data_IF_909835565461
#
_entry.id   IF_909835565461
#
_cell.length_a   1.000
_cell.length_b   1.000
_cell.length_c   1.000
_cell.angle_alpha   90.00
_cell.angle_beta   90.00
_cell.angle_gamma   90.00
#
_symmetry.space_group_name_H-M   'P 1'
#
loop_
_entity.id
_entity.type
_entity.pdbx_description
1 polymer ?
#
# COMPACT_ATOMS: atom_id res chain seq x y z
N UNK A 1 -5.04 12.25 9.22
CA UNK A 1 -5.13 11.97 8.19
C UNK A 1 -5.63 10.60 8.24
N UNK A 2 -6.72 10.11 7.53
CA UNK A 2 -7.62 9.06 7.42
C UNK A 2 -7.25 8.16 6.02
N UNK A 3 -6.60 7.08 6.41
CA UNK A 3 -6.01 6.27 5.25
C UNK A 3 -7.07 4.53 5.63
N UNK A 4 -7.11 4.51 3.89
CA UNK A 4 -7.94 2.90 3.70
C UNK A 4 -6.59 2.04 3.55
N UNK A 5 -6.57 0.58 4.38
CA UNK A 5 -5.68 -0.37 3.58
C UNK A 5 -7.21 -0.94 2.70
N UNK A 6 -7.18 -1.03 2.19
CA UNK A 6 -8.26 -1.93 0.75
C UNK A 6 -7.87 -3.34 0.88
N UNK A 7 -8.97 -4.04 1.55
CA UNK A 7 -8.14 -5.94 1.77
C UNK A 7 -10.05 -6.30 1.11
N UNK A 8 -9.80 -7.12 0.20
CA UNK A 8 -10.56 -7.93 -0.32
C UNK A 8 -10.35 -9.57 0.53
N UNK A 9 -11.61 -10.15 0.02
CA UNK A 9 -11.28 -11.70 0.63
C UNK A 9 -10.16 -12.42 -0.03
N UNK A 10 -9.48 -13.00 0.52
CA UNK A 10 -7.75 -13.55 0.53
C UNK A 10 -6.70 -12.34 0.24
N UNK A 11 -7.07 -11.67 1.05
CA UNK A 11 -5.73 -10.70 1.40
C UNK A 11 -4.56 -11.18 2.25
N UNK A 12 -3.71 -10.53 1.85
CA UNK A 12 -2.60 -10.81 2.64
C UNK A 12 -2.32 -10.18 3.83
N UNK A 13 -2.63 -10.65 4.63
CA UNK A 13 -1.92 -10.19 5.85
C UNK A 13 -0.75 -9.27 6.57
N UNK A 14 0.44 -10.38 5.71
CA UNK A 14 1.42 -9.47 6.22
C UNK A 14 0.99 -7.97 5.48
N UNK A 15 1.70 -8.27 4.82
CA UNK A 15 1.88 -6.66 4.43
C UNK A 15 0.32 -5.56 4.69
N UNK A 16 -0.54 -6.33 4.87
CA UNK A 16 -1.74 -5.18 5.46
C UNK A 16 -1.34 -4.95 6.55
N UNK A 17 -1.24 -5.65 7.44
CA UNK A 17 -1.20 -5.42 8.67
C UNK A 17 0.00 -4.58 9.14
N UNK A 18 0.95 -4.79 8.38
CA UNK A 18 2.49 -3.91 8.38
C UNK A 18 2.06 -2.29 8.41
N UNK A 19 1.78 -2.61 7.56
CA UNK A 19 0.83 -0.90 6.87
C UNK A 19 0.01 -0.38 8.05
N UNK A 20 -1.01 -1.01 8.69
CA UNK A 20 -2.15 -0.34 9.33
C UNK A 20 -1.56 -0.44 10.69
N UNK A 21 -0.02 -1.04 11.16
CA UNK A 21 0.22 -0.83 12.56
C UNK A 21 1.47 0.50 12.40
N UNK A 22 1.75 0.40 11.15
CA UNK A 22 2.72 1.50 11.21
C UNK A 22 2.27 3.19 10.72
N UNK A 23 1.69 3.18 10.40
CA UNK A 23 0.42 4.06 9.81
C UNK A 23 -0.12 5.15 11.25
N UNK A 24 -0.95 4.06 11.55
CA UNK A 24 -1.52 4.01 13.50
C UNK A 24 -0.86 4.39 14.35
N UNK A 25 0.92 4.64 14.28
CA UNK A 25 1.38 5.02 15.27
C UNK A 25 1.54 6.21 15.20
N UNK A 26 1.31 6.89 14.00
CA UNK A 26 1.81 8.55 13.77
C UNK A 26 0.10 9.26 14.68
N UNK A 27 0.46 10.37 15.76
CA UNK A 27 -0.41 11.14 16.12
C UNK A 27 -1.75 11.50 15.31
N UNK A 28 -3.28 11.20 15.81
CA UNK A 28 -3.77 11.46 15.15
C UNK A 28 -4.07 11.21 13.42
N UNK A 29 -3.51 10.19 13.33
CA UNK A 29 -3.57 9.50 11.93
C UNK A 29 -4.84 7.86 12.65
N UNK A 30 -5.16 7.55 11.46
CA UNK A 30 -6.34 6.91 11.52
C UNK A 30 -6.24 5.75 10.43
N UNK A 31 -5.86 5.23 10.27
CA UNK A 31 -5.58 3.64 9.09
C UNK A 31 -6.53 2.82 9.81
N UNK A 32 -7.29 2.42 8.27
CA UNK A 32 -8.25 1.32 9.05
C UNK A 32 -8.42 0.50 7.62
N UNK A 33 -9.06 -0.72 7.88
CA UNK A 33 -9.27 -1.93 6.99
C UNK A 33 -10.65 -1.19 5.99
N UNK A 34 -10.00 -1.38 4.74
CA UNK A 34 -11.15 -0.96 4.08
C UNK A 34 -12.07 -2.03 3.58
N UNK A 35 -13.14 -2.53 3.33
CA UNK A 35 -13.30 -4.07 2.56
C UNK A 35 -14.81 -3.58 1.32
N UNK A 36 -15.32 -4.27 0.66
CA UNK A 36 -16.52 -4.48 -0.49
C UNK A 36 -17.44 -5.03 0.86
N UNK A 37 -17.29 -5.60 1.95
CA UNK A 37 -18.45 -6.14 2.90
C UNK A 37 -17.86 -6.21 4.45
N UNK A 38 -18.74 -6.06 5.28
CA UNK A 38 -18.40 -5.53 6.71
C UNK A 38 -17.29 -6.55 7.59
N UNK A 39 -17.04 -7.76 7.14
CA UNK A 39 -15.92 -8.74 6.92
C UNK A 39 -15.37 -9.49 5.65
N UNK A 40 -13.93 -9.70 6.34
CA UNK A 40 -13.23 -9.91 5.33
C UNK A 40 -12.15 -10.74 5.54
N UNK A 41 -11.73 -11.79 4.62
CA UNK A 41 -10.86 -13.47 4.93
C UNK A 41 -9.54 -13.36 4.69
N UNK A 42 -8.73 -13.17 5.19
CA UNK A 42 -7.45 -13.67 4.97
C UNK A 42 -7.13 -14.69 3.59
N UNK A 43 -5.55 -14.71 3.35
CA UNK A 43 -5.06 -15.93 2.41
C UNK A 43 -5.03 -17.10 3.22
N UNK A 44 -4.84 -16.97 4.60
CA UNK A 44 -4.51 -17.73 5.56
C UNK A 44 -5.80 -18.22 6.65
N UNK A 45 -6.98 -17.54 6.45
CA UNK A 45 -8.18 -18.01 6.93
C UNK A 45 -8.41 -17.05 8.29
N UNK A 46 -7.70 -15.77 8.74
CA UNK A 46 -8.10 -14.76 9.50
C UNK A 46 -8.80 -13.65 8.99
N UNK A 47 -10.00 -13.85 9.68
CA UNK A 47 -11.56 -13.16 9.61
C UNK A 47 -11.22 -11.58 10.50
N UNK A 48 -11.23 -10.73 9.59
CA UNK A 48 -11.50 -9.64 10.19
C UNK A 48 -12.68 -8.63 10.09
N UNK A 49 -12.95 -7.58 11.00
CA UNK A 49 -14.20 -6.67 10.62
C UNK A 49 -13.53 -5.68 9.91
N UNK A 50 -13.81 -5.15 8.50
CA UNK A 50 -13.86 -3.71 7.82
C UNK A 50 -13.95 -2.72 8.86
N UNK A 51 -13.41 -1.52 8.58
CA UNK A 51 -13.21 -0.33 9.47
C UNK A 51 -14.44 0.57 8.86
N UNK A 52 -14.21 0.94 7.38
CA UNK A 52 -14.91 1.29 6.25
C UNK A 52 -15.01 0.64 5.35
N UNK A 53 -15.91 1.16 4.35
CA UNK A 53 -16.63 0.61 3.28
C UNK A 53 -16.02 1.42 2.06
N UNK A 54 -16.00 0.52 0.72
CA UNK A 54 -15.44 1.06 -0.68
C UNK A 54 -16.17 2.76 -0.92
N UNK A 55 -17.13 2.75 -1.06
CA UNK A 55 -17.86 4.29 -0.81
C UNK A 55 -17.37 5.70 -0.15
N UNK A 56 -16.33 5.11 0.83
CA UNK A 56 -15.22 6.25 1.62
C UNK A 56 -14.39 6.52 1.07
N UNK A 57 -13.89 5.61 0.10
CA UNK A 57 -12.58 5.76 -0.48
C UNK A 57 -12.34 7.28 -1.13
N UNK A 58 -13.43 7.91 -1.62
CA UNK A 58 -12.99 9.35 -1.91
C UNK A 58 -13.04 10.14 -1.00
N UNK A 59 -12.87 9.94 0.42
CA UNK A 59 -13.02 11.13 1.36
C UNK A 59 -11.62 10.92 2.05
N UNK A 60 -11.06 9.61 1.79
CA UNK A 60 -9.10 9.54 2.73
C UNK A 60 -8.50 10.48 2.00
N UNK A 61 -7.49 10.36 3.34
CA UNK A 61 -6.25 11.18 2.68
C UNK A 61 -5.46 10.53 2.17
N UNK A 62 -5.10 9.29 2.07
CA UNK A 62 -4.59 8.33 1.62
C UNK A 62 -5.27 6.83 1.34
N UNK A 63 -4.80 6.11 0.48
CA UNK A 63 -5.29 4.53 0.49
C UNK A 63 -4.26 3.83 0.16
N UNK A 64 -4.32 2.70 0.83
CA UNK A 64 -3.11 1.56 0.22
C UNK A 64 -3.87 0.48 -0.24
N UNK A 65 -3.63 -0.03 -1.40
CA UNK A 65 -4.36 -1.54 -2.09
C UNK A 65 -3.38 -2.66 -1.85
N UNK A 66 -4.03 -3.24 -1.15
CA UNK A 66 -3.32 -4.27 -0.53
C UNK A 66 -3.21 -4.69 -1.66
N UNK A 67 -2.54 -6.58 -1.10
CA UNK A 67 -2.44 -7.96 -1.88
C UNK A 67 -2.99 -9.23 -1.37
N UNK A 68 -3.32 -9.58 -2.19
CA UNK A 68 -3.90 -11.65 -2.29
C UNK A 68 -3.92 -12.21 -3.28
N UNK A 69 -5.05 -13.39 -2.76
CA UNK A 69 -4.82 -14.31 -3.95
C UNK A 69 -5.65 -14.30 -4.90
N UNK A 70 -6.47 -13.86 -4.97
CA UNK A 70 -7.80 -13.39 -5.90
C UNK A 70 -7.30 -11.90 -6.44
N UNK A 71 -6.57 -11.10 -6.50
CA UNK A 71 -5.84 -9.69 -7.49
C UNK A 71 -6.29 -9.87 -8.80
N UNK A 72 -6.10 -11.03 -9.26
CA UNK A 72 -6.76 -10.78 -10.69
C UNK A 72 -8.05 -11.17 -10.93
N UNK A 73 -8.92 -11.81 -10.53
CA UNK A 73 -10.32 -11.63 -10.28
C UNK A 73 -10.92 -10.45 -10.35
N UNK A 74 -10.26 -9.70 -9.49
CA UNK A 74 -10.66 -8.53 -8.47
C UNK A 74 -10.33 -7.23 -9.81
N UNK A 75 -9.23 -7.85 -10.42
CA UNK A 75 -8.97 -6.84 -11.42
C UNK A 75 -10.03 -6.84 -12.72
N UNK A 76 -10.54 -7.95 -12.81
CA UNK A 76 -11.30 -8.53 -14.18
C UNK A 76 -12.77 -8.08 -13.23
N UNK A 77 -13.37 -7.97 -12.35
CA UNK A 77 -14.79 -7.14 -12.09
C UNK A 77 -14.77 -6.15 -12.00
N UNK A 78 -15.38 -5.81 -13.53
CA UNK A 78 -15.66 -3.94 -13.99
C UNK A 78 -16.54 -3.60 -12.79
N UNK A 79 -17.73 -4.59 -12.22
CA UNK A 79 -18.19 -3.23 -11.61
C UNK A 79 -17.52 -3.00 -9.91
N UNK A 80 -16.59 -3.93 -9.50
CA UNK A 80 -15.69 -3.73 -8.44
C UNK A 80 -15.03 -2.60 -8.89
N UNK A 81 -14.31 -2.52 -9.68
CA UNK A 81 -13.45 -1.81 -10.43
C UNK A 81 -13.89 -0.19 -10.48
N UNK A 82 -15.06 -0.28 -10.89
CA UNK A 82 -15.80 1.31 -11.39
C UNK A 82 -16.41 1.71 -10.03
N UNK A 83 -16.29 1.15 -8.70
CA UNK A 83 -16.32 1.40 -7.28
C UNK A 83 -14.94 1.95 -6.70
N UNK A 84 -13.66 1.92 -7.17
CA UNK A 84 -12.84 2.16 -6.65
C UNK A 84 -11.97 3.33 -7.34
N UNK A 85 -12.62 4.53 -6.48
CA UNK A 85 -12.70 6.14 -6.78
C UNK A 85 -11.57 6.66 -6.22
N UNK A 86 -10.22 6.26 -6.90
CA UNK A 86 -8.99 6.90 -6.67
C UNK A 86 -8.64 8.54 -7.15
N UNK A 87 -7.98 9.06 -6.52
CA UNK A 87 -7.99 10.59 -7.19
C UNK A 87 -6.35 10.75 -6.87
N UNK A 88 -5.53 10.74 -6.94
CA UNK A 88 -3.99 10.85 -7.24
C UNK A 88 -3.41 13.02 -6.82
N UNK A 89 -4.35 13.05 -7.79
CA UNK A 89 -4.28 14.76 -7.19
C UNK A 89 -4.46 15.65 -5.88
N UNK A 90 -4.74 14.45 -4.81
CA UNK A 90 -5.18 15.09 -3.80
C UNK A 90 -5.25 13.24 -2.87
N UNK A 91 -4.75 12.88 -3.15
CA UNK A 91 -4.63 10.91 -2.24
C UNK A 91 -3.30 10.93 -2.30
N UNK A 92 -2.52 10.47 -1.31
CA UNK A 92 -1.11 9.30 -1.33
C UNK A 92 -1.63 7.87 -1.80
N UNK A 93 -1.52 7.66 -3.00
CA UNK A 93 -1.71 6.25 -2.94
C UNK A 93 -0.84 4.98 -3.35
N UNK A 94 -1.18 4.14 -2.02
CA UNK A 94 0.08 3.14 -2.31
C UNK A 94 -0.58 1.53 -2.96
N UNK A 95 0.79 1.10 -3.80
CA UNK A 95 -0.09 -0.82 -3.88
C UNK A 95 1.08 -1.39 -3.49
N UNK A 96 0.53 -2.52 -2.64
CA UNK A 96 1.55 -3.65 -1.75
C UNK A 96 1.44 -4.93 -3.31
N UNK A 97 2.23 -5.46 -3.49
CA UNK A 97 2.67 -6.37 -4.60
C UNK A 97 1.43 -6.35 -5.40
N UNK A 98 0.32 -7.62 -5.43
CA UNK A 98 -0.42 -8.01 -6.70
C UNK A 98 -1.37 -6.72 -6.69
N UNK A 99 -1.40 -5.52 -5.55
CA UNK A 99 -2.71 -4.68 -5.35
C UNK A 99 -2.00 -3.82 -6.92
N UNK A 100 -0.83 -3.62 -7.09
CA UNK A 100 -0.10 -2.29 -8.23
C UNK A 100 -1.31 -3.19 -9.76
N UNK A 101 -1.62 -4.85 -9.70
CA UNK A 101 -2.66 -4.93 -10.92
C UNK A 101 -3.84 -3.32 -10.92
N UNK A 102 -4.44 -3.82 -9.31
CA UNK A 102 -5.43 -3.12 -9.56
C UNK A 102 -4.91 -1.33 -9.72
N UNK A 103 -4.09 -0.57 -9.61
CA UNK A 103 -3.57 0.31 -9.67
C UNK A 103 -3.45 0.61 -11.27
N UNK A 104 -2.85 -0.38 -12.08
CA UNK A 104 -2.69 -0.48 -13.28
C UNK A 104 -4.16 -0.54 -14.28
N UNK A 105 -5.11 -1.43 -13.56
CA UNK A 105 -6.43 -1.61 -14.84
C UNK A 105 -6.89 -0.25 -14.52
N UNK A 106 -7.09 0.35 -13.08
CA UNK A 106 -7.49 1.66 -12.90
C UNK A 106 -6.96 3.04 -13.71
N UNK A 107 -5.90 2.66 -14.92
CA UNK A 107 -4.77 3.39 -15.13
C UNK A 107 -4.16 4.35 -14.60
N UNK A 108 -3.97 4.43 -13.42
CA UNK A 108 -2.69 5.16 -12.44
C UNK A 108 -1.81 5.19 -12.55
N UNK A 109 -1.46 3.84 -13.22
CA UNK A 109 -0.06 3.64 -13.38
C UNK A 109 0.45 3.71 -14.60
N UNK A 110 0.53 4.38 -16.04
CA UNK A 110 0.88 4.20 -17.61
C UNK A 110 2.23 4.75 -17.58
N UNK A 111 2.77 5.48 -16.90
CA UNK A 111 3.58 6.37 -16.71
C UNK A 111 4.67 5.72 -15.82
N UNK A 112 4.44 5.28 -14.79
CA UNK A 112 4.87 5.39 -13.33
C UNK A 112 5.69 3.60 -13.79
N UNK A 113 7.02 3.95 -13.31
CA UNK A 113 7.85 2.18 -13.03
C UNK A 113 7.05 1.67 -11.94
N UNK A 114 6.47 0.27 -11.60
CA UNK A 114 5.91 -0.60 -10.98
C UNK A 114 6.90 -1.47 -10.36
N UNK A 115 7.15 -1.35 -9.09
CA UNK A 115 7.58 -2.61 -8.20
C UNK A 115 5.90 -3.43 -7.93
N UNK A 116 6.17 -4.70 -7.92
CA UNK A 116 5.59 -5.66 -7.11
C UNK A 116 6.26 -6.93 -6.96
N UNK A 117 5.52 -8.49 -6.83
CA UNK A 117 6.17 -9.33 -6.64
C UNK A 117 6.67 -10.20 -7.63
N UNK A 118 7.55 -11.35 -7.50
CA UNK A 118 7.68 -12.09 -8.81
C UNK A 118 6.70 -12.72 -9.33
N UNK A 119 5.61 -13.28 -8.37
CA UNK A 119 4.26 -14.11 -8.65
C UNK A 119 3.49 -12.94 -9.43
N UNK A 120 3.08 -12.10 -9.47
CA UNK A 120 2.33 -10.73 -9.98
C UNK A 120 2.85 -10.21 -10.84
N UNK A 121 4.30 -9.84 -11.36
CA UNK A 121 4.94 -9.79 -12.26
C UNK A 121 4.47 -9.73 -13.46
N UNK A 122 4.19 -11.04 -13.94
CA UNK A 122 4.15 -11.29 -15.41
C UNK A 122 2.21 -10.43 -15.86
N UNK A 123 1.63 -10.71 -14.66
CA UNK A 123 0.54 -10.22 -14.96
C UNK A 123 0.21 -8.92 -14.71
N UNK A 124 1.45 -7.91 -13.94
CA UNK A 124 1.51 -6.17 -14.43
C UNK A 124 2.15 -5.88 -15.78
N UNK A 125 3.11 -6.87 -16.29
CA UNK A 125 3.75 -6.40 -17.19
C UNK A 125 2.62 -6.32 -18.80
N UNK A 126 1.91 -7.90 -18.52
CA UNK A 126 0.90 -8.20 -19.51
C UNK A 126 -0.26 -6.81 -19.48
N UNK A 127 -0.92 -6.06 -18.48
CA UNK A 127 -1.52 -5.00 -18.58
C UNK A 127 -1.34 -3.81 -19.04
N UNK A 128 0.36 -4.37 -19.21
CA UNK A 128 0.90 -2.44 -20.28
C UNK A 128 2.07 -1.83 -19.67
N UNK A 129 2.60 -2.32 -18.28
CA UNK A 129 3.15 -0.74 -17.69
C UNK A 129 4.54 -1.76 -17.16
N UNK A 130 5.23 -0.77 -17.04
CA UNK A 130 6.62 -1.47 -17.02
C UNK A 130 7.25 -1.34 -15.23
N UNK A 131 7.86 -2.95 -15.32
CA UNK A 131 7.57 -3.54 -14.04
C UNK A 131 9.40 -3.44 -13.79
N UNK A 132 9.65 -2.76 -12.64
CA UNK A 132 11.23 -2.81 -12.12
C UNK A 132 11.89 -3.75 -11.04
N UNK A 133 13.04 -4.33 -11.11
CA UNK A 133 13.43 -5.07 -10.25
C UNK A 133 14.08 -4.12 -9.18
N UNK A 134 12.97 -3.57 -7.98
CA UNK A 134 13.13 -2.77 -6.82
C UNK A 134 11.92 -3.09 -5.50
N UNK A 135 12.37 -2.92 -4.58
CA UNK A 135 11.83 -3.11 -3.24
C UNK A 135 10.30 -2.34 -3.35
N UNK A 136 10.46 -0.83 -3.88
CA UNK A 136 10.22 0.73 -3.73
C UNK A 136 10.22 1.14 -4.98
N UNK A 137 9.57 2.33 -5.51
CA UNK A 137 9.27 3.13 -6.30
C UNK A 137 8.00 4.01 -6.09
N UNK A 138 8.27 5.36 -6.31
CA UNK A 138 7.15 6.04 -6.20
C UNK A 138 7.02 7.34 -6.85
N UNK A 139 6.53 8.06 -7.16
CA UNK A 139 6.17 9.01 -8.34
C UNK A 139 4.86 10.24 -7.78
N UNK A 140 5.11 11.09 -7.92
CA UNK A 140 4.37 11.91 -7.60
C UNK A 140 3.74 11.97 -5.87
N UNK A 141 2.67 11.11 -6.04
CA UNK A 141 0.98 11.23 -5.02
C UNK A 141 1.13 9.37 -5.00
N UNK A 142 1.92 8.70 -5.79
CA UNK A 142 1.46 7.16 -6.41
C UNK A 142 3.48 6.50 -5.83
N UNK A 143 2.52 5.61 -5.29
CA UNK A 143 3.83 4.64 -4.40
C UNK A 143 3.32 3.06 -4.84
N UNK A 144 4.86 2.17 -5.28
CA UNK A 144 4.53 0.90 -5.42
C UNK A 144 5.65 0.11 -4.64
N UNK A 145 5.19 -1.16 -3.80
CA UNK A 145 6.28 -1.88 -3.04
C UNK A 145 6.12 -2.80 -3.60
N UNK A 146 7.21 -4.43 -3.77
CA UNK A 146 7.45 -5.65 -4.53
C UNK A 146 7.78 -6.32 -2.90
N UNK A 147 6.94 -7.50 -2.58
CA UNK A 147 7.67 -8.02 -1.69
C UNK A 147 6.68 -7.86 -0.42
N UNK A 148 6.15 -9.18 0.68
CA UNK A 148 5.24 -8.71 1.49
C UNK A 148 5.87 -8.01 2.70
N UNK A 149 6.97 -8.25 2.63
CA UNK A 149 8.26 -7.13 3.80
C UNK A 149 7.88 -5.52 3.35
N UNK A 150 7.93 -5.32 2.38
CA UNK A 150 8.13 -3.94 1.46
C UNK A 150 7.11 -2.84 1.64
N UNK A 151 5.55 -3.63 2.71
CA UNK A 151 5.06 -2.54 3.44
C UNK A 151 5.57 -1.59 4.42
N UNK A 152 6.80 -2.19 4.88
CA UNK A 152 7.38 -0.77 5.63
C UNK A 152 7.45 0.30 5.14
N UNK A 153 8.27 -0.17 3.60
CA UNK A 153 8.52 1.20 2.77
C UNK A 153 7.75 1.79 2.22
N UNK A 154 6.57 1.56 2.12
CA UNK A 154 5.18 1.94 1.51
C UNK A 154 4.57 2.58 2.47
N UNK A 155 4.53 2.36 3.62
CA UNK A 155 4.07 3.11 5.26
C UNK A 155 5.06 4.08 5.66
N UNK A 156 6.07 3.87 5.57
CA UNK A 156 7.56 5.27 5.56
C UNK A 156 7.42 5.99 5.11
N UNK A 157 7.32 5.80 3.23
CA UNK A 157 6.77 7.12 2.82
C UNK A 157 5.84 7.75 2.61
N UNK A 158 4.27 6.75 2.95
CA UNK A 158 3.43 8.10 3.29
C UNK A 158 3.40 8.68 4.58
N UNK A 159 3.71 8.36 5.56
CA UNK A 159 4.68 8.61 7.36
C UNK A 159 5.39 9.98 6.73
N UNK A 160 6.23 9.97 6.28
CA UNK A 160 6.77 10.66 5.14
C UNK A 160 6.82 12.01 5.04
N UNK A 161 5.92 11.45 3.91
CA UNK A 161 5.19 12.59 3.41
C UNK A 161 3.97 13.50 3.53
N UNK A 162 3.36 12.58 4.50
CA UNK A 162 2.32 13.56 5.47
C UNK A 162 2.60 13.85 6.82
N UNK A 163 3.74 13.19 7.34
CA UNK A 163 3.93 13.78 8.73
C UNK A 163 5.13 14.05 9.24
N UNK A 164 6.10 14.27 7.75
CA UNK A 164 7.66 14.44 7.76
C UNK A 164 8.16 13.51 7.76
N UNK A 165 9.90 13.38 7.70
CA UNK A 165 10.75 12.06 7.43
C UNK A 165 11.37 11.61 9.10
N UNK A 166 11.37 13.18 10.05
CA UNK A 166 11.74 12.44 11.42
C UNK A 166 10.35 11.96 12.24
N UNK A 167 9.22 11.89 11.40
CA UNK A 167 8.29 11.35 12.42
C UNK A 167 7.99 9.67 11.66
N UNK A 168 8.53 9.33 10.42
CA UNK A 168 8.92 8.16 9.85
C UNK A 168 10.06 8.13 10.44
N UNK A 169 10.80 7.78 10.80
CA UNK A 169 12.24 7.68 11.24
C UNK A 169 11.62 7.19 12.64
N UNK A 170 10.78 7.97 13.94
CA UNK A 170 10.39 7.38 14.66
C UNK A 170 9.61 6.66 14.88
N UNK A 171 8.81 6.20 14.19
CA UNK A 171 8.31 5.44 13.99
C UNK A 171 8.37 3.75 13.68
N UNK A 172 9.28 3.75 13.08
CA UNK A 172 10.28 2.52 12.40
C UNK A 172 11.19 2.49 13.01
N UNK A 173 11.54 3.07 14.10
CA UNK A 173 12.86 2.82 15.33
C UNK A 173 11.95 2.29 16.33
N UNK A 174 10.86 2.38 16.79
CA UNK A 174 9.78 1.81 17.40
C UNK A 174 10.12 0.30 17.21
N UNK A 175 9.49 -0.03 15.98
CA UNK A 175 9.00 -1.46 15.65
C UNK A 175 10.43 -2.17 14.95
N UNK A 176 11.24 -1.55 14.72
CA UNK A 176 12.38 -2.23 14.23
C UNK A 176 12.88 -3.50 15.62
N UNK A 177 13.99 -4.42 15.03
CA UNK A 177 14.43 -5.42 16.13
C UNK A 177 15.46 -4.59 16.99
N UNK A 178 15.09 -5.27 18.19
CA UNK A 178 16.13 -5.01 19.29
C UNK A 178 17.82 -4.92 19.13
N UNK A 179 18.06 -4.18 19.13
CA UNK A 179 19.61 -3.89 18.29
C UNK A 179 20.43 -3.80 17.40
N UNK A 180 18.92 -3.82 16.09
CA UNK A 180 18.69 -3.66 14.82
C UNK A 180 18.70 -2.44 14.76
N UNK A 181 18.08 -1.41 15.75
CA UNK A 181 17.22 -0.33 15.31
C UNK A 181 17.37 0.99 14.14
N UNK A 182 18.63 1.40 14.57
CA UNK A 182 19.73 2.38 13.56
C UNK A 182 19.97 1.69 12.18
N UNK A 183 20.38 0.74 12.38
CA UNK A 183 20.66 -0.35 10.82
C UNK A 183 19.15 -0.11 10.29
N UNK A 184 18.03 -0.56 10.72
CA UNK A 184 16.98 -0.38 10.10
C UNK A 184 16.12 0.36 9.51
N UNK A 185 16.36 1.42 10.78
CA UNK A 185 15.61 3.61 10.28
C UNK A 185 16.72 3.71 8.84
N UNK A 186 18.15 3.58 9.15
CA UNK A 186 18.59 4.05 7.84
C UNK A 186 18.54 3.50 6.79
N UNK A 187 18.47 1.93 6.71
CA UNK A 187 17.72 0.87 5.46
C UNK A 187 16.78 1.69 4.77
N UNK A 188 15.59 1.67 5.85
CA UNK A 188 14.46 1.98 4.90
C UNK A 188 14.44 3.46 4.66
N UNK A 189 14.92 4.15 5.11
CA UNK A 189 14.80 5.74 4.42
C UNK A 189 15.82 5.61 3.55
N UNK A 190 17.02 5.29 3.75
CA UNK A 190 18.02 5.54 2.17
C UNK A 190 17.21 4.32 1.11
N UNK A 191 15.95 4.18 0.96
CA UNK A 191 15.34 3.32 0.00
C UNK A 191 13.94 4.68 -0.29
N UNK A 192 13.70 5.04 0.58
CA UNK A 192 12.51 6.25 0.74
C UNK A 192 12.87 7.98 0.53
N UNK A 193 13.93 8.03 0.72
CA UNK A 193 14.35 9.34 1.10
C UNK A 193 14.53 10.15 -0.81
N UNK A 194 14.90 9.32 -1.74
CA UNK A 194 14.59 9.64 -2.98
C UNK A 194 13.96 10.02 -3.85
N UNK A 195 12.74 10.02 -3.31
CA UNK A 195 10.89 9.73 -3.06
C UNK A 195 10.90 10.45 -2.68
N UNK A 196 11.17 11.37 -1.91
CA UNK A 196 10.18 12.49 -0.94
C UNK A 196 10.42 13.67 -1.41
N UNK A 197 11.30 13.98 -2.12
CA UNK A 197 11.57 15.54 -3.20
C UNK A 197 10.56 14.88 -4.67
N UNK A 198 9.60 15.54 -4.66
CA UNK A 198 8.65 15.48 -5.12
C UNK A 198 7.92 17.34 -5.89
#
# INVERSE_FOLDING_TARGET
MRIAILSFDGFNELDSFVALSLLNRVPGWHAMICAPDATVTSMNGVMISAGIRLDTLPDMDAVIVGSGVRTRQLAADAALMARLRLDPSRQLIGAQCSGALLLTTLGLLETVPVCTDATSRPWVEAAGVRVIEAPFHASANIATAGGCMAAHYLAAWMIARGAGEAQARTVIDYVAPVGEKEATVERIMSVVSPFLRA
#
